data_IF_609222090039
#
_entry.id   IF_609222090039
#
_cell.length_a   1.000
_cell.length_b   1.000
_cell.length_c   1.000
_cell.angle_alpha   90.00
_cell.angle_beta   90.00
_cell.angle_gamma   90.00
#
_symmetry.space_group_name_H-M   'P 1'
#
loop_
_entity.id
_entity.type
_entity.pdbx_description
1 polymer ?
#
# COMPACT_ATOMS: atom_id res chain seq x y z
N UNK A 1 3.67 -17.46 -14.90
CA UNK A 1 2.73 -18.63 -14.54
C UNK A 1 2.01 -17.42 -13.24
N UNK A 2 0.72 -17.41 -13.10
CA UNK A 2 -0.28 -16.65 -12.29
C UNK A 2 -1.37 -16.20 -13.14
N UNK A 3 -2.64 -15.28 -13.06
CA UNK A 3 -3.27 -14.94 -13.44
C UNK A 3 -3.14 -13.58 -13.24
N UNK A 4 -2.31 -13.25 -12.01
CA UNK A 4 -2.92 -11.85 -11.94
C UNK A 4 -3.48 -11.50 -11.00
N UNK A 5 -3.50 -9.94 -10.89
CA UNK A 5 -4.17 -9.56 -9.99
C UNK A 5 -5.35 -8.24 -10.47
N UNK A 6 -6.27 -8.15 -9.61
CA UNK A 6 -7.29 -6.94 -10.08
C UNK A 6 -6.95 -5.60 -8.46
N UNK A 7 -6.52 -4.15 -9.46
CA UNK A 7 -6.70 -3.88 -8.33
C UNK A 7 -7.61 -2.56 -8.68
N UNK A 8 -8.26 -1.87 -7.43
CA UNK A 8 -9.05 -1.18 -7.54
C UNK A 8 -9.35 0.10 -6.36
N UNK A 9 -9.45 1.19 -6.77
CA UNK A 9 -9.44 2.24 -5.93
C UNK A 9 -10.85 2.64 -5.65
N UNK A 10 -11.84 2.88 -4.23
CA UNK A 10 -12.71 2.91 -3.85
C UNK A 10 -13.00 4.10 -2.86
N UNK A 11 -13.91 4.60 -2.89
CA UNK A 11 -14.33 5.85 -2.39
C UNK A 11 -15.51 5.71 -1.52
N UNK A 12 -15.21 5.96 -0.07
CA UNK A 12 -16.76 5.32 0.58
C UNK A 12 -18.20 6.36 0.48
N UNK A 13 -17.74 7.29 -0.47
CA UNK A 13 -18.92 7.99 -0.95
C UNK A 13 -19.03 8.33 -2.18
N UNK A 14 -18.02 7.93 -3.42
CA UNK A 14 -18.18 7.84 -4.53
C UNK A 14 -18.10 6.57 -5.33
N UNK A 15 -18.25 5.32 -4.45
CA UNK A 15 -18.14 3.89 -5.23
C UNK A 15 -16.87 3.91 -5.60
N UNK A 16 -16.73 2.82 -6.51
CA UNK A 16 -15.51 2.71 -7.03
C UNK A 16 -14.92 3.62 -8.16
N UNK A 17 -14.12 3.75 -8.34
CA UNK A 17 -13.42 5.02 -8.99
C UNK A 17 -12.44 4.97 -10.21
N UNK A 18 -12.11 3.57 -10.29
CA UNK A 18 -11.29 3.24 -11.16
C UNK A 18 -11.02 1.24 -10.45
N UNK A 19 -10.56 -0.01 -11.97
CA UNK A 19 -10.29 -1.18 -11.65
C UNK A 19 -9.71 -1.26 -13.04
N UNK A 20 -8.20 -2.26 -12.46
CA UNK A 20 -7.56 -2.42 -12.97
C UNK A 20 -7.46 -4.06 -12.91
N UNK A 21 -6.91 -5.00 -14.29
CA UNK A 21 -6.70 -6.28 -14.51
C UNK A 21 -5.08 -6.29 -14.93
N UNK A 22 -4.69 -6.56 -14.06
CA UNK A 22 -2.73 -6.72 -14.68
C UNK A 22 -2.28 -7.88 -14.42
N UNK A 23 -1.74 -8.53 -15.49
CA UNK A 23 -1.34 -10.30 -15.95
C UNK A 23 -0.03 -9.95 -16.69
N UNK A 24 1.18 -10.15 -16.00
CA UNK A 24 2.41 -9.78 -16.71
C UNK A 24 2.89 -8.74 -17.05
N UNK A 25 3.26 -7.36 -16.32
CA UNK A 25 2.52 -6.28 -17.11
C UNK A 25 2.81 -4.94 -16.08
N UNK A 26 2.72 -4.33 -16.58
CA UNK A 26 2.43 -2.60 -15.20
C UNK A 26 0.78 -1.93 -15.90
N UNK A 27 0.33 -1.11 -15.47
CA UNK A 27 -0.86 -0.52 -15.97
C UNK A 27 -0.90 0.90 -15.27
N UNK A 28 -1.54 2.03 -15.95
CA UNK A 28 -1.38 3.38 -14.94
C UNK A 28 -2.38 3.54 -13.83
N UNK A 29 -2.70 3.60 -13.14
CA UNK A 29 -4.09 3.21 -12.02
C UNK A 29 -4.44 4.79 -11.66
N UNK A 30 -4.65 5.70 -12.87
CA UNK A 30 -4.82 7.44 -12.81
C UNK A 30 -6.53 7.20 -12.33
N UNK A 31 -6.83 8.10 -11.47
CA UNK A 31 -8.52 8.77 -11.50
C UNK A 31 -8.46 10.23 -11.87
N UNK A 32 -9.47 10.37 -11.99
CA UNK A 32 -10.50 11.68 -12.21
C UNK A 32 -10.12 12.34 -10.48
N UNK A 33 -10.03 13.86 -10.58
CA UNK A 33 -9.99 14.59 -9.19
C UNK A 33 -11.43 13.83 -8.27
N UNK A 34 -11.18 13.90 -7.13
CA UNK A 34 -12.07 13.06 -6.06
C UNK A 34 -12.23 14.18 -5.31
N UNK A 35 -13.82 14.73 -5.11
CA UNK A 35 -13.96 15.29 -3.89
C UNK A 35 -13.70 15.04 -2.73
N UNK A 36 -13.29 14.95 -1.62
CA UNK A 36 -13.08 14.12 -0.02
C UNK A 36 -13.75 15.43 0.59
N UNK A 37 -14.81 14.72 2.13
CA UNK A 37 -14.84 15.61 2.96
C UNK A 37 -14.36 14.60 4.41
N UNK A 38 -14.42 15.64 5.45
CA UNK A 38 -13.99 14.74 6.37
C UNK A 38 -14.59 13.68 7.03
N UNK A 39 -13.95 12.53 6.99
CA UNK A 39 -14.92 10.88 7.40
C UNK A 39 -14.70 10.48 6.37
N UNK A 40 -14.74 11.08 4.76
CA UNK A 40 -14.47 9.88 3.99
C UNK A 40 -13.27 9.12 4.08
N UNK A 41 -13.36 7.71 3.15
CA UNK A 41 -12.20 7.32 2.74
C UNK A 41 -11.73 6.58 1.62
N UNK A 42 -10.65 6.26 1.15
CA UNK A 42 -10.50 5.89 -0.40
C UNK A 42 -9.41 5.01 -0.11
N UNK A 43 -10.20 3.88 -0.83
CA UNK A 43 -9.18 2.29 -0.17
C UNK A 43 -8.47 1.87 -1.60
N UNK A 44 -7.23 1.63 -1.22
CA UNK A 44 -6.45 1.31 -2.48
C UNK A 44 -6.60 -0.43 -2.27
N UNK A 45 -7.14 -1.14 -2.70
CA UNK A 45 -7.59 -2.46 -2.97
C UNK A 45 -6.94 -3.56 -4.00
N UNK A 46 -6.20 -4.92 -3.78
CA UNK A 46 -5.57 -5.53 -4.70
C UNK A 46 -6.19 -6.94 -3.85
N UNK A 47 -6.97 -7.56 -4.95
CA UNK A 47 -7.65 -8.98 -5.00
C UNK A 47 -6.55 -9.83 -5.60
N UNK A 48 -6.78 -10.92 -5.21
CA UNK A 48 -6.14 -12.67 -6.55
C UNK A 48 -7.51 -12.58 -7.36
N UNK A 49 -6.87 -12.92 -8.54
CA UNK A 49 -8.21 -13.28 -9.26
C UNK A 49 -8.73 -15.05 -9.10
N UNK A 50 -8.65 -15.97 -10.26
CA UNK A 50 -9.03 -17.07 -9.79
C UNK A 50 -8.23 -17.86 -8.78
N UNK A 51 -6.96 -17.41 -8.66
CA UNK A 51 -6.18 -18.12 -7.42
C UNK A 51 -5.24 -16.67 -7.08
N UNK A 52 -4.09 -17.23 -6.16
CA UNK A 52 -3.17 -16.49 -5.36
C UNK A 52 -2.02 -17.03 -5.86
N UNK A 53 -1.79 -18.05 -6.82
CA UNK A 53 -0.64 -18.64 -7.15
C UNK A 53 0.31 -18.42 -7.82
N UNK A 54 1.51 -17.46 -7.35
CA UNK A 54 2.31 -16.71 -8.33
C UNK A 54 2.28 -15.13 -8.93
N UNK A 55 1.24 -14.57 -7.69
CA UNK A 55 0.75 -13.36 -8.63
C UNK A 55 1.42 -12.44 -8.19
N UNK A 56 2.83 -12.29 -7.83
CA UNK A 56 3.35 -11.31 -7.04
C UNK A 56 3.63 -9.78 -7.51
N UNK A 57 2.80 -8.93 -7.19
CA UNK A 57 2.44 -7.22 -7.57
C UNK A 57 3.39 -6.21 -7.02
N UNK A 58 3.65 -5.17 -7.25
CA UNK A 58 4.16 -3.89 -6.65
C UNK A 58 3.05 -3.19 -6.92
N UNK A 59 2.65 -2.37 -5.76
CA UNK A 59 1.17 -1.06 -6.29
C UNK A 59 1.94 0.14 -5.02
N UNK A 60 2.36 1.28 -5.30
CA UNK A 60 2.41 1.95 -4.63
C UNK A 60 1.80 3.32 -4.95
N UNK A 61 0.66 3.74 -4.98
CA UNK A 61 -0.07 4.79 -5.39
C UNK A 61 0.91 5.97 -4.57
N UNK A 62 0.39 7.34 -5.77
CA UNK A 62 0.96 8.40 -4.97
C UNK A 62 -0.98 9.50 -4.84
N UNK A 63 -0.81 10.20 -3.73
CA UNK A 63 -1.96 10.79 -3.65
C UNK A 63 -1.28 12.42 -4.01
N UNK A 64 -2.33 13.39 -4.49
CA UNK A 64 -1.86 14.48 -4.49
C UNK A 64 -3.28 15.76 -3.92
N UNK A 65 -2.97 16.32 -2.78
CA UNK A 65 -4.04 17.23 -2.29
C UNK A 65 -4.27 18.24 -3.49
N UNK A 66 -5.37 18.90 -4.11
CA UNK A 66 -5.05 19.50 -5.22
C UNK A 66 -5.90 21.25 -4.89
N UNK A 67 -5.88 21.28 -3.47
CA UNK A 67 -6.58 22.18 -2.44
C UNK A 67 -8.21 22.12 -2.29
N UNK A 68 -8.64 22.89 -1.12
CA UNK A 68 -10.26 23.56 -1.26
C UNK A 68 -10.78 23.71 -1.54
N UNK A 69 -11.78 23.16 -2.22
CA UNK A 69 -13.08 24.11 -2.93
C UNK A 69 -13.48 25.11 -2.15
N UNK A 70 -13.13 26.36 -2.85
CA UNK A 70 -13.69 27.60 -2.27
C UNK A 70 -12.28 28.55 -1.61
N UNK A 71 -11.39 28.07 -1.59
CA UNK A 71 -10.08 28.90 -0.64
C UNK A 71 -9.09 29.28 -1.97
N UNK A 72 -8.68 30.94 -1.76
CA UNK A 72 -7.20 30.70 -2.44
C UNK A 72 -6.15 29.34 -2.52
N UNK A 73 -5.67 29.39 -3.52
CA UNK A 73 -4.45 28.88 -3.88
C UNK A 73 -3.17 28.75 -2.43
N UNK A 74 -3.59 28.83 -1.31
CA UNK A 74 -2.28 28.61 -0.37
C UNK A 74 -1.19 27.62 -0.69
N UNK A 75 -0.55 27.81 -1.96
CA UNK A 75 0.87 26.94 -2.06
C UNK A 75 1.22 25.80 -1.46
N UNK A 76 0.70 25.26 -0.80
CA UNK A 76 1.03 24.08 0.00
C UNK A 76 -0.01 22.55 -0.41
N UNK A 77 0.55 21.91 -1.78
CA UNK A 77 0.17 20.66 -2.39
C UNK A 77 0.79 19.47 -1.48
N UNK A 78 -0.03 18.93 -0.80
CA UNK A 78 0.06 17.63 0.40
C UNK A 78 0.52 16.39 -0.86
N UNK A 79 0.78 15.55 -0.44
CA UNK A 79 1.51 14.76 -1.76
C UNK A 79 1.89 13.41 -0.69
N UNK A 80 1.18 12.71 -0.50
CA UNK A 80 1.23 11.43 0.37
C UNK A 80 1.79 10.34 -1.01
N UNK A 81 3.27 9.61 -0.76
CA UNK A 81 3.72 8.56 -1.94
C UNK A 81 3.58 6.88 -0.94
N UNK A 82 2.78 5.85 -1.01
CA UNK A 82 2.86 4.87 -0.54
C UNK A 82 4.21 4.20 -0.99
N UNK A 83 4.63 4.31 -1.42
CA UNK A 83 6.37 3.83 -1.79
C UNK A 83 7.41 4.64 -0.63
N UNK A 84 7.25 6.12 -0.48
CA UNK A 84 8.28 6.49 0.35
C UNK A 84 7.26 6.42 1.84
N UNK A 85 6.24 6.43 2.17
CA UNK A 85 5.71 6.63 3.12
C UNK A 85 5.77 5.13 4.09
N UNK A 86 5.84 4.31 3.34
CA UNK A 86 5.63 2.60 3.67
C UNK A 86 6.92 1.95 3.60
N UNK A 87 8.07 2.34 2.98
CA UNK A 87 8.86 1.77 2.97
C UNK A 87 10.13 1.14 3.85
N UNK A 88 9.44 1.39 4.95
CA UNK A 88 10.33 1.11 6.26
C UNK A 88 11.05 2.02 6.49
N UNK A 89 11.91 1.39 7.94
CA UNK A 89 13.21 2.33 8.14
C UNK A 89 14.09 3.09 7.22
N UNK A 90 14.16 4.00 7.00
CA UNK A 90 15.46 4.14 6.01
C UNK A 90 16.79 4.69 6.76
N UNK A 91 16.40 4.56 7.76
CA UNK A 91 18.19 4.43 8.41
C UNK A 91 18.59 2.47 8.81
N UNK A 92 19.69 2.99 8.68
CA UNK A 92 20.40 0.84 8.76
C UNK A 92 20.36 1.13 10.56
N UNK A 93 19.44 -0.33 10.46
CA UNK A 93 19.16 -0.60 11.84
C UNK A 93 20.63 -1.01 12.43
N UNK A 94 20.28 -0.28 14.10
CA UNK A 94 21.89 -0.90 14.37
C UNK A 94 22.30 -2.59 14.87
N UNK A 95 23.16 -3.15 14.45
CA UNK A 95 23.35 -4.10 14.66
C UNK A 95 22.52 -4.93 16.28
N UNK A 96 22.23 -5.61 16.21
CA UNK A 96 21.34 -6.16 17.92
C UNK A 96 22.11 -6.64 18.50
N UNK A 97 22.64 -5.94 19.53
CA UNK A 97 23.15 -6.85 21.16
C UNK A 97 23.46 -8.28 21.16
N UNK A 98 24.43 -9.18 22.02
CA UNK A 98 24.44 -9.83 22.46
C UNK A 98 22.75 -10.50 23.09
N UNK A 99 22.40 -9.58 24.12
CA UNK A 99 21.33 -10.23 24.63
C UNK A 99 19.94 -9.94 23.49
N UNK A 100 19.92 -8.83 22.53
CA UNK A 100 18.92 -9.24 21.99
C UNK A 100 18.78 -10.12 20.69
N UNK A 101 20.00 -10.68 20.56
CA UNK A 101 19.79 -11.72 19.50
C UNK A 101 19.89 -13.09 20.27
N UNK A 102 19.92 -13.10 21.82
CA UNK A 102 19.74 -14.34 22.77
C UNK A 102 18.02 -14.33 22.68
N UNK A 103 17.27 -12.71 23.00
CA UNK A 103 16.04 -13.20 22.84
C UNK A 103 15.35 -13.41 21.55
N UNK A 104 16.07 -12.81 20.50
CA UNK A 104 15.11 -13.02 19.04
C UNK A 104 15.41 -15.19 19.50
N UNK A 105 16.61 -15.51 19.72
CA UNK A 105 16.85 -16.67 19.51
C UNK A 105 15.53 -17.67 20.07
N UNK A 106 15.48 -17.07 21.53
CA UNK A 106 14.38 -17.89 22.17
C UNK A 106 13.21 -17.21 21.37
N UNK A 107 12.54 -16.50 21.02
CA UNK A 107 11.28 -16.56 20.06
C UNK A 107 11.11 -16.97 19.44
N UNK A 108 12.09 -16.91 18.44
CA UNK A 108 12.79 -18.32 17.26
C UNK A 108 12.38 -20.13 17.60
N UNK A 109 12.37 -19.95 19.21
CA UNK A 109 12.63 -21.63 19.37
C UNK A 109 11.58 -22.16 19.94
N UNK A 110 10.72 -21.17 20.33
CA UNK A 110 9.19 -21.52 20.31
C UNK A 110 8.32 -21.53 19.18
N UNK A 111 8.73 -20.86 18.15
CA UNK A 111 8.39 -20.85 16.68
C UNK A 111 8.92 -22.40 16.09
N UNK A 112 9.92 -22.32 16.25
CA UNK A 112 10.38 -23.74 15.58
C UNK A 112 10.24 -25.01 16.48
N UNK A 113 9.78 -25.11 17.81
CA UNK A 113 9.20 -26.44 18.25
C UNK A 113 7.69 -26.76 17.98
N UNK A 114 7.29 -26.10 16.88
CA UNK A 114 5.66 -26.63 16.50
C UNK A 114 6.13 -26.82 14.90
N UNK A 115 7.04 -26.85 14.26
CA UNK A 115 7.12 -26.87 13.28
C UNK A 115 7.33 -28.89 13.05
N UNK A 116 6.22 -29.57 12.64
CA UNK A 116 6.78 -30.84 12.09
C UNK A 116 6.44 -31.27 10.69
#
# INVERSE_FOLDING_TARGET
RGDGVEGRIVSSRAGELGRWTVQHGQEQTGVARVTVQPGDTIDFVVDCRAGVDSDTFGWAPTIRETGISGAPAAGLTTVWSAREDFSGPQEQPEPLTAWERYAQVLLMSNELVFVD
#
